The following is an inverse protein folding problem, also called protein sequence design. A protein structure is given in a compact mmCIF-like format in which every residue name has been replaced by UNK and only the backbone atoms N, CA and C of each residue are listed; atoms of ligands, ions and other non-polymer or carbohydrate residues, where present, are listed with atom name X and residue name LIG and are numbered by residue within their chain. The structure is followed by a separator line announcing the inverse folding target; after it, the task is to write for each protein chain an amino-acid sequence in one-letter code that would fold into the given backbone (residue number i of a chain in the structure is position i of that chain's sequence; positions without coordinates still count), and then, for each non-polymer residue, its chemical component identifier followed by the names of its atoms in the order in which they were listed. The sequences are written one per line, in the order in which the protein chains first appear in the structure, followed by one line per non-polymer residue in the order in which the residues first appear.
data_IF_536514496599
#
_entry.id   IF_536514496599
#
_cell.length_a   1.000
_cell.length_b   1.000
_cell.length_c   1.000
_cell.angle_alpha   90.00
_cell.angle_beta   90.00
_cell.angle_gamma   90.00
#
_symmetry.space_group_name_H-M   'P 1'
#
loop_
_entity.id
_entity.type
_entity.pdbx_description
1 polymer ?
#
# COMPACT_ATOMS: atom_id res chain seq x y z
N UNK A 1 -29.97 46.26 2.08
CA UNK A 1 -30.74 44.67 2.13
C UNK A 1 -29.30 44.20 1.19
N UNK A 2 -28.79 44.22 0.42
CA UNK A 2 -27.51 43.47 0.17
C UNK A 2 -26.73 43.30 1.08
N UNK A 3 -26.20 43.94 2.15
CA UNK A 3 -25.38 43.65 3.09
C UNK A 3 -25.75 42.31 3.98
N UNK A 4 -27.07 41.97 3.94
CA UNK A 4 -27.57 41.10 4.84
C UNK A 4 -27.51 39.98 3.94
N UNK A 5 -27.38 40.02 2.33
CA UNK A 5 -27.39 38.80 1.22
C UNK A 5 -26.09 38.71 1.80
N UNK A 6 -25.03 39.06 1.93
CA UNK A 6 -23.84 38.62 1.61
C UNK A 6 -23.53 38.04 2.79
N UNK A 7 -23.91 38.53 3.96
CA UNK A 7 -23.79 37.66 5.20
C UNK A 7 -24.31 36.66 5.60
N UNK A 8 -25.74 36.32 5.38
CA UNK A 8 -26.59 34.85 4.88
C UNK A 8 -25.56 34.06 4.09
N UNK A 9 -25.44 34.64 2.70
CA UNK A 9 -24.62 33.36 2.16
C UNK A 9 -23.14 33.07 2.62
N UNK A 10 -22.10 33.95 3.03
CA UNK A 10 -21.38 33.59 3.75
C UNK A 10 -21.44 32.55 4.63
N UNK A 11 -22.03 32.87 5.71
CA UNK A 11 -23.11 32.12 6.69
C UNK A 11 -23.55 30.41 6.36
N UNK A 12 -24.04 30.26 5.54
CA UNK A 12 -24.82 29.15 4.70
C UNK A 12 -23.35 28.24 3.35
N UNK A 13 -22.33 29.10 3.61
CA UNK A 13 -20.95 28.58 2.55
C UNK A 13 -20.42 27.82 3.78
N UNK A 14 -20.13 28.53 5.18
CA UNK A 14 -19.10 27.99 6.63
C UNK A 14 -19.85 26.68 6.87
N UNK A 15 -21.25 27.03 6.98
CA UNK A 15 -22.14 25.94 7.72
C UNK A 15 -21.85 24.46 6.63
N UNK A 16 -21.92 24.94 5.71
CA UNK A 16 -22.36 23.80 4.53
C UNK A 16 -20.62 23.44 4.65
N UNK A 17 -19.45 23.80 4.48
CA UNK A 17 -18.14 23.63 3.96
C UNK A 17 -17.80 22.75 5.35
N UNK A 18 -17.78 23.50 6.46
CA UNK A 18 -17.58 23.02 7.82
C UNK A 18 -18.37 21.16 8.28
N UNK A 19 -19.64 21.33 7.43
CA UNK A 19 -20.86 20.03 7.71
C UNK A 19 -20.31 19.21 6.97
N UNK A 20 -19.80 19.30 5.82
CA UNK A 20 -19.24 18.13 4.92
C UNK A 20 -17.77 17.54 5.57
N UNK A 21 -17.04 18.61 6.40
CA UNK A 21 -15.41 18.53 6.84
C UNK A 21 -15.81 17.12 7.72
N UNK A 22 -16.36 17.38 8.71
CA UNK A 22 -17.03 16.53 9.79
C UNK A 22 -17.38 15.47 9.29
N UNK A 23 -17.77 15.24 8.49
CA UNK A 23 -18.61 14.27 7.92
C UNK A 23 -17.73 13.36 7.41
N UNK A 24 -16.97 13.68 6.96
CA UNK A 24 -15.57 13.23 6.11
C UNK A 24 -14.75 12.88 6.88
N UNK A 25 -14.20 13.55 8.00
CA UNK A 25 -13.67 12.87 9.57
C UNK A 25 -14.26 11.81 9.75
N UNK A 26 -16.05 11.42 10.53
CA UNK A 26 -15.88 10.55 10.61
C UNK A 26 -16.27 9.22 9.88
N UNK A 27 -16.01 9.30 8.57
CA UNK A 27 -16.11 8.41 7.59
C UNK A 27 -14.31 7.42 7.43
N UNK A 28 -13.26 8.95 7.46
CA UNK A 28 -12.29 8.51 7.21
C UNK A 28 -11.91 7.31 8.98
N UNK A 29 -12.45 7.86 10.13
CA UNK A 29 -12.35 7.10 11.26
C UNK A 29 -13.37 6.09 10.96
N UNK A 30 -14.12 5.73 10.57
CA UNK A 30 -14.98 4.30 10.33
C UNK A 30 -14.05 3.82 9.48
N UNK A 31 -13.47 4.39 8.13
CA UNK A 31 -12.68 3.33 6.89
C UNK A 31 -11.50 3.05 8.00
N UNK A 32 -10.65 3.92 8.79
CA UNK A 32 -9.59 3.02 9.19
C UNK A 32 -10.05 1.98 10.84
N UNK A 33 -11.37 1.68 11.32
CA UNK A 33 -11.65 0.59 11.91
C UNK A 33 -12.03 -0.33 10.81
N UNK A 34 -12.35 0.05 10.10
CA UNK A 34 -13.11 -1.22 8.75
C UNK A 34 -11.59 -1.86 8.43
N UNK A 35 -10.31 -1.09 8.24
CA UNK A 35 -9.52 -1.19 7.64
C UNK A 35 -8.63 -2.66 8.95
N UNK A 36 -8.74 -2.21 9.96
CA UNK A 36 -8.27 -3.14 11.20
C UNK A 36 -9.22 -4.65 11.54
N UNK A 37 -10.21 -4.01 11.26
CA UNK A 37 -11.14 -5.45 11.19
C UNK A 37 -10.89 -6.20 10.15
N UNK A 38 -10.82 -5.46 9.16
CA UNK A 38 -10.21 -6.71 7.84
C UNK A 38 -8.85 -7.09 8.01
N UNK A 39 -7.74 -6.59 8.12
CA UNK A 39 -6.72 -6.81 8.49
C UNK A 39 -6.21 -8.08 9.33
N UNK A 40 -7.68 -8.21 10.32
CA UNK A 40 -7.78 -9.29 11.96
C UNK A 40 -8.36 -10.63 11.11
N UNK A 41 -9.45 -10.27 10.48
CA UNK A 41 -9.52 -11.28 9.81
C UNK A 41 -9.05 -11.85 8.62
N UNK A 42 -8.69 -11.05 7.98
CA UNK A 42 -8.27 -11.27 6.46
C UNK A 42 -6.92 -10.78 6.61
N UNK A 43 -5.68 -10.99 7.36
CA UNK A 43 -4.46 -11.02 7.55
C UNK A 43 -3.87 -11.09 6.43
N UNK A 44 -3.65 -9.95 5.58
CA UNK A 44 -2.93 -10.44 3.99
C UNK A 44 -1.47 -10.52 4.45
N UNK A 45 -1.25 -12.28 4.49
CA UNK A 45 -0.37 -13.02 5.08
C UNK A 45 0.65 -11.54 4.13
N UNK A 46 1.92 -10.92 5.08
CA UNK A 46 2.84 -10.48 4.29
C UNK A 46 3.39 -11.66 4.23
N UNK A 47 3.16 -12.60 2.88
CA UNK A 47 4.07 -12.96 1.56
C UNK A 47 5.25 -11.32 1.46
N UNK A 48 5.91 -11.35 2.28
CA UNK A 48 7.51 -11.20 1.96
C UNK A 48 7.26 -12.18 0.45
N UNK A 49 7.24 -10.97 -0.36
CA UNK A 49 7.70 -11.11 -1.50
C UNK A 49 8.97 -10.38 -1.66
N UNK A 50 9.68 -11.10 -1.21
CA UNK A 50 11.57 -11.19 -0.91
C UNK A 50 11.70 -11.59 -1.94
N UNK A 51 11.56 -10.10 -2.59
CA UNK A 51 11.51 -10.26 -4.23
C UNK A 51 13.17 -10.29 -4.67
N UNK A 52 13.06 -11.78 -5.13
CA UNK A 52 14.12 -12.80 -5.49
C UNK A 52 15.20 -12.33 -5.98
N UNK A 53 16.26 -11.70 -5.19
CA UNK A 53 17.62 -12.05 -5.52
C UNK A 53 18.58 -13.39 -5.97
N UNK A 54 16.60 -14.10 -5.66
CA UNK A 54 17.24 -15.60 -6.49
C UNK A 54 17.06 -16.21 -7.42
N UNK A 55 16.96 -14.84 -8.51
CA UNK A 55 17.88 -15.09 -10.10
C UNK A 55 18.95 -15.19 -10.52
N UNK A 56 19.78 -14.29 -9.65
CA UNK A 56 21.06 -14.31 -9.75
C UNK A 56 22.03 -15.15 -9.32
N UNK A 57 21.52 -16.00 -7.87
CA UNK A 57 21.83 -16.87 -7.34
C UNK A 57 21.37 -18.49 -7.81
N UNK A 58 20.58 -18.13 -8.46
CA UNK A 58 20.43 -19.75 -9.03
C UNK A 58 21.07 -20.05 -10.50
N UNK A 59 21.18 -18.80 -11.10
CA UNK A 59 21.68 -18.92 -12.33
C UNK A 59 23.46 -19.27 -12.05
N UNK A 60 23.93 -18.38 -11.10
CA UNK A 60 25.61 -18.76 -10.62
C UNK A 60 25.56 -20.01 -10.50
N UNK A 61 24.41 -20.75 -9.51
CA UNK A 61 25.02 -22.14 -8.85
C UNK A 61 24.96 -23.12 -9.75
N UNK A 62 24.04 -22.94 -10.93
CA UNK A 62 24.14 -23.91 -12.22
C UNK A 62 24.87 -23.81 -13.02
N UNK A 63 25.61 -22.64 -13.67
CA UNK A 63 26.38 -22.50 -14.06
C UNK A 63 28.08 -22.96 -13.74
N UNK A 64 28.29 -22.63 -12.58
CA UNK A 64 29.32 -23.11 -11.09
C UNK A 64 29.35 -25.01 -11.28
N UNK A 65 27.84 -25.53 -11.38
CA UNK A 65 27.96 -27.05 -11.16
C UNK A 65 28.62 -27.80 -12.41
N UNK A 66 27.95 -27.13 -13.61
CA UNK A 66 28.19 -27.25 -15.23
C UNK A 66 29.76 -27.30 -15.58
N UNK A 67 30.73 -25.90 -14.98
CA UNK A 67 32.01 -25.53 -15.40
C UNK A 67 32.45 -26.95 -14.19
N UNK A 68 32.16 -27.07 -13.36
CA UNK A 68 32.76 -28.22 -12.38
C UNK A 68 32.75 -29.75 -12.89
N UNK A 69 31.97 -29.74 -13.60
CA UNK A 69 31.92 -31.35 -14.23
C UNK A 69 32.37 -31.02 -15.38
N UNK A 70 32.70 -30.33 -16.08
CA UNK A 70 33.46 -30.26 -17.18
C UNK A 70 35.04 -30.20 -16.86
N UNK A 71 35.19 -29.65 -16.01
CA UNK A 71 36.69 -29.61 -15.07
C UNK A 71 36.84 -30.83 -14.83
N UNK A 72 36.20 -31.52 -13.91
CA UNK A 72 36.51 -32.97 -13.51
C UNK A 72 36.19 -33.99 -14.42
N UNK A 73 35.84 -33.70 -16.00
CA UNK A 73 36.57 -34.67 -16.87
C UNK A 73 37.26 -34.45 -17.83
N UNK A 74 37.74 -33.20 -17.64
CA UNK A 74 39.03 -32.98 -18.22
C UNK A 74 40.17 -33.40 -17.77
N UNK A 75 39.80 -33.38 -15.87
CA UNK A 75 40.82 -34.16 -15.13
C UNK A 75 41.45 -35.19 -14.70
N UNK A 76 40.06 -36.22 -15.53
CA UNK A 76 39.99 -37.75 -14.94
C UNK A 76 40.57 -38.03 -16.79
#
# INVERSE_FOLDING_TARGET
MEVNLYVESLRFLVLTQSTYFVLLAILTVMFNVQVKIIMKYFPMENESIHMSNSTEELLQKDNFTVVAAIAASIKS
#
